data_IF_468017745501
#
_entry.id   IF_468017745501
#
_cell.length_a   1.000
_cell.length_b   1.000
_cell.length_c   1.000
_cell.angle_alpha   90.00
_cell.angle_beta   90.00
_cell.angle_gamma   90.00
#
_symmetry.space_group_name_H-M   'P 1'
#
loop_
_entity.id
_entity.type
_entity.pdbx_description
1 polymer ?
#
# COMPACT_ATOMS: atom_id res chain seq x y z
N UNK A 1 -22.95 -1.87 -23.63
CA UNK A 1 -22.12 -2.69 -23.92
C UNK A 1 -21.03 -2.30 -22.62
N UNK A 2 -20.62 -3.47 -21.93
CA UNK A 2 -20.19 -3.28 -20.66
C UNK A 2 -19.28 -2.97 -20.53
N UNK A 3 -19.18 -2.16 -19.35
CA UNK A 3 -17.91 -1.40 -18.39
C UNK A 3 -16.98 -2.81 -17.78
N UNK A 4 -16.04 -3.09 -18.60
CA UNK A 4 -15.02 -3.81 -18.18
C UNK A 4 -14.10 -3.19 -17.28
N UNK A 5 -13.94 -2.73 -15.92
CA UNK A 5 -12.90 -2.36 -15.64
C UNK A 5 -11.47 -2.83 -15.79
N UNK A 6 -11.03 -2.16 -16.68
CA UNK A 6 -9.71 -2.32 -17.68
C UNK A 6 -8.19 -2.53 -16.64
N UNK A 7 -7.72 -3.58 -16.84
CA UNK A 7 -6.31 -3.33 -16.88
C UNK A 7 -5.44 -2.58 -17.51
N UNK A 8 -3.87 -1.69 -17.34
CA UNK A 8 -3.29 -1.45 -18.17
C UNK A 8 -2.57 -2.15 -19.05
N UNK A 9 -3.21 -2.35 -20.63
CA UNK A 9 -2.64 -2.77 -21.68
C UNK A 9 -2.55 -4.70 -20.99
N UNK A 10 -2.78 -4.68 -22.91
CA UNK A 10 -3.21 -6.21 -23.01
C UNK A 10 -1.94 -6.77 -23.10
N UNK A 11 -1.35 -7.66 -22.67
CA UNK A 11 -0.30 -8.57 -23.21
C UNK A 11 0.34 -8.55 -24.35
N UNK A 12 -0.44 -8.60 -25.22
CA UNK A 12 -0.08 -8.28 -26.54
C UNK A 12 0.43 -7.39 -27.09
N UNK A 13 -0.32 -5.55 -26.17
CA UNK A 13 -0.13 -4.64 -26.34
C UNK A 13 1.39 -4.06 -25.65
N UNK A 14 1.59 -4.91 -24.40
CA UNK A 14 3.08 -5.01 -23.58
C UNK A 14 4.42 -5.96 -24.77
N UNK A 15 3.83 -6.95 -25.00
CA UNK A 15 4.84 -7.17 -26.85
C UNK A 15 5.32 -6.16 -27.37
N UNK A 16 3.96 -5.52 -28.10
CA UNK A 16 4.28 -4.89 -28.74
C UNK A 16 5.31 -3.51 -28.41
N UNK A 17 4.75 -2.86 -27.38
CA UNK A 17 5.77 -1.68 -26.13
C UNK A 17 7.12 -2.46 -26.36
N UNK A 18 7.44 -3.94 -25.99
CA UNK A 18 8.89 -4.39 -25.92
C UNK A 18 9.61 -4.40 -27.09
N UNK A 19 9.01 -4.35 -28.55
CA UNK A 19 8.95 -4.46 -29.83
C UNK A 19 9.81 -2.64 -29.72
N UNK A 20 8.85 -1.68 -29.67
CA UNK A 20 9.14 -0.61 -29.97
C UNK A 20 10.41 0.03 -29.11
N UNK A 21 10.23 -0.56 -27.91
CA UNK A 21 11.54 -0.14 -26.68
C UNK A 21 12.83 -0.57 -27.33
N UNK A 22 13.00 -2.18 -27.78
CA UNK A 22 14.30 -2.71 -28.79
C UNK A 22 14.43 -1.85 -29.34
N UNK A 23 14.15 -1.54 -30.52
CA UNK A 23 13.91 -1.21 -31.92
C UNK A 23 14.45 0.41 -31.95
N UNK A 24 13.77 1.25 -31.11
CA UNK A 24 13.52 2.61 -31.57
C UNK A 24 14.08 3.34 -30.06
N UNK A 25 13.48 3.02 -28.71
CA UNK A 25 14.50 3.46 -27.83
C UNK A 25 15.63 3.07 -27.59
N UNK A 26 16.07 1.27 -27.56
CA UNK A 26 17.43 1.11 -26.99
C UNK A 26 18.30 0.53 -27.75
N UNK A 27 18.24 0.34 -29.14
CA UNK A 27 19.17 0.49 -30.80
C UNK A 27 20.37 1.14 -30.08
N UNK A 28 20.81 1.63 -28.97
CA UNK A 28 22.07 2.12 -28.87
C UNK A 28 23.12 1.56 -27.99
N UNK A 29 24.42 1.92 -27.78
CA UNK A 29 25.60 1.58 -27.75
C UNK A 29 25.99 1.84 -25.88
N UNK A 30 24.81 3.00 -25.72
CA UNK A 30 24.99 3.72 -24.60
C UNK A 30 23.16 3.78 -24.19
N UNK A 31 22.62 3.19 -23.43
CA UNK A 31 21.09 3.00 -23.52
C UNK A 31 20.86 3.81 -21.73
N UNK A 32 21.73 4.09 -20.95
CA UNK A 32 21.76 5.02 -19.91
C UNK A 32 21.87 6.20 -20.21
N UNK A 33 22.35 7.13 -21.11
CA UNK A 33 22.68 8.31 -21.63
C UNK A 33 21.58 8.29 -22.71
N UNK A 34 21.11 7.45 -23.36
CA UNK A 34 19.55 7.58 -23.97
C UNK A 34 17.98 7.73 -23.05
N UNK A 35 18.21 6.73 -22.26
CA UNK A 35 16.94 7.16 -21.12
C UNK A 35 16.78 8.22 -20.42
N UNK A 36 18.21 8.63 -20.01
CA UNK A 36 18.54 10.09 -19.53
C UNK A 36 17.81 11.38 -20.15
N UNK A 37 18.33 11.34 -21.63
CA UNK A 37 17.35 12.02 -22.33
C UNK A 37 16.35 12.00 -23.07
N UNK A 38 15.22 10.96 -22.97
CA UNK A 38 14.18 10.97 -22.85
C UNK A 38 13.29 11.44 -21.38
N UNK A 39 14.14 11.47 -20.41
CA UNK A 39 13.88 12.21 -18.74
C UNK A 39 13.72 10.62 -18.11
N UNK A 40 13.80 9.85 -18.40
CA UNK A 40 14.06 9.04 -17.01
C UNK A 40 14.73 9.54 -15.84
N UNK A 41 14.25 8.83 -14.79
CA UNK A 41 15.00 9.66 -13.46
C UNK A 41 16.07 8.19 -13.26
N UNK A 42 17.02 9.08 -13.33
CA UNK A 42 19.04 9.05 -12.74
C UNK A 42 18.89 7.88 -11.76
N UNK A 43 17.91 7.56 -10.55
CA UNK A 43 18.13 6.68 -9.87
C UNK A 43 17.12 5.26 -10.38
N UNK A 44 16.16 5.41 -11.42
CA UNK A 44 15.45 4.50 -11.81
C UNK A 44 16.43 3.97 -13.14
N UNK A 45 16.83 4.55 -13.71
CA UNK A 45 17.95 3.89 -14.98
C UNK A 45 18.56 3.55 -14.28
N UNK A 46 19.70 3.55 -13.07
CA UNK A 46 20.90 3.12 -12.58
C UNK A 46 20.29 1.60 -12.12
N UNK A 47 18.83 1.39 -11.73
CA UNK A 47 18.45 0.53 -11.61
C UNK A 47 18.23 -0.78 -12.23
N UNK A 48 18.40 -0.35 -13.65
CA UNK A 48 17.88 -1.41 -14.77
C UNK A 48 19.24 -2.00 -14.65
N UNK A 49 18.86 -2.91 -14.88
CA UNK A 49 20.29 -4.54 -15.50
C UNK A 49 20.17 -3.94 -16.89
N UNK A 50 20.90 -3.10 -17.45
CA UNK A 50 21.21 -2.71 -18.66
C UNK A 50 22.47 -3.23 -19.26
N UNK A 51 21.95 -3.80 -20.33
CA UNK A 51 23.53 -4.50 -20.73
C UNK A 51 23.83 -3.75 -22.49
N UNK A 52 24.26 -4.37 -23.08
CA UNK A 52 24.81 -4.28 -24.45
C UNK A 52 23.98 -4.97 -25.57
N UNK A 53 22.80 -5.63 -24.76
CA UNK A 53 21.77 -6.30 -25.85
C UNK A 53 20.19 -5.86 -25.57
N UNK A 54 20.18 -4.79 -26.73
CA UNK A 54 19.03 -4.39 -26.74
C UNK A 54 18.05 -4.78 -26.29
N UNK A 55 17.59 -6.50 -26.44
CA UNK A 55 16.56 -6.52 -26.57
C UNK A 55 16.05 -7.09 -25.40
N UNK A 56 17.56 -7.69 -24.43
CA UNK A 56 16.82 -7.83 -22.88
C UNK A 56 16.86 -6.32 -22.22
N UNK A 57 17.63 -5.42 -22.53
CA UNK A 57 17.09 -4.36 -21.81
C UNK A 57 16.25 -3.36 -22.31
N UNK A 58 15.19 -3.98 -23.32
CA UNK A 58 14.03 -3.60 -24.12
C UNK A 58 12.72 -4.02 -22.79
N UNK A 59 12.96 -5.69 -22.27
CA UNK A 59 12.48 -6.42 -21.35
C UNK A 59 12.55 -6.22 -19.91
N UNK A 60 13.69 -6.05 -19.60
CA UNK A 60 14.52 -5.04 -18.30
C UNK A 60 13.37 -3.55 -17.94
N UNK A 61 13.34 -2.77 -19.00
CA UNK A 61 12.68 -1.27 -18.74
C UNK A 61 11.01 -1.50 -18.98
N UNK A 62 10.82 -2.32 -19.83
CA UNK A 62 9.51 -2.68 -19.88
C UNK A 62 8.98 -3.49 -18.34
N UNK A 63 9.45 -4.22 -17.49
CA UNK A 63 9.30 -4.49 -16.25
C UNK A 63 9.35 -4.02 -15.35
N UNK A 64 10.47 -3.01 -15.69
CA UNK A 64 10.17 -1.69 -14.41
C UNK A 64 8.95 -0.95 -14.13
N UNK A 65 8.77 -0.85 -15.63
CA UNK A 65 8.08 0.24 -16.05
C UNK A 65 6.52 0.08 -15.46
N UNK A 66 5.99 -2.07 -16.00
CA UNK A 66 5.43 -2.32 -15.63
C UNK A 66 4.63 -2.18 -14.26
N UNK A 67 5.57 -1.73 -13.03
CA UNK A 67 5.30 -1.83 -11.34
C UNK A 67 3.95 -0.62 -11.49
N UNK A 68 4.08 0.31 -12.09
CA UNK A 68 3.21 1.74 -11.77
C UNK A 68 2.73 2.52 -12.64
N UNK A 69 1.56 2.95 -12.92
CA UNK A 69 0.46 3.20 -14.08
C UNK A 69 1.45 4.42 -14.93
N UNK A 70 2.23 5.60 -13.50
CA UNK A 70 3.17 6.92 -14.19
C UNK A 70 4.07 6.22 -14.96
N UNK A 71 5.13 4.84 -14.42
CA UNK A 71 6.05 4.46 -15.32
C UNK A 71 5.63 3.65 -16.74
N UNK A 72 4.51 3.14 -16.67
CA UNK A 72 3.46 2.73 -17.73
C UNK A 72 4.09 4.30 -18.71
N UNK A 73 3.03 5.01 -18.27
CA UNK A 73 2.90 6.43 -19.14
C UNK A 73 4.29 6.61 -19.63
N UNK A 74 4.87 7.02 -18.55
CA UNK A 74 6.68 7.55 -19.29
C UNK A 74 6.92 6.88 -20.12
N UNK A 75 7.05 5.05 -20.31
CA UNK A 75 7.77 4.95 -21.09
C UNK A 75 7.00 5.15 -22.11
N UNK A 76 5.69 4.73 -22.31
CA UNK A 76 4.95 4.79 -23.65
C UNK A 76 4.84 6.42 -24.13
N UNK A 77 4.77 7.77 -23.62
CA UNK A 77 5.56 8.27 -23.70
C UNK A 77 6.60 8.61 -24.43
N UNK A 78 7.65 8.15 -24.03
CA UNK A 78 8.86 8.54 -24.26
C UNK A 78 9.19 7.58 -25.61
N UNK A 79 8.06 6.30 -26.08
CA UNK A 79 8.21 6.13 -27.05
C UNK A 79 7.58 6.73 -28.24
N UNK A 80 6.25 7.50 -28.00
CA UNK A 80 5.86 7.91 -28.74
C UNK A 80 6.59 10.03 -29.09
N UNK A 81 7.80 10.12 -28.39
CA UNK A 81 8.56 10.99 -28.83
C UNK A 81 9.97 10.76 -29.88
N UNK A 82 10.31 9.46 -29.52
CA UNK A 82 11.03 9.01 -30.77
C UNK A 82 11.09 9.55 -31.90
N UNK A 83 11.83 9.97 -32.60
CA UNK A 83 11.67 11.02 -34.10
C UNK A 83 11.45 9.82 -34.97
N UNK A 84 12.02 8.41 -34.99
CA UNK A 84 12.22 7.01 -36.06
C UNK A 84 10.96 6.09 -36.06
N UNK A 85 10.05 6.10 -34.39
CA UNK A 85 8.87 5.69 -34.30
C UNK A 85 7.89 6.92 -34.90
N UNK A 86 8.21 8.20 -34.32
CA UNK A 86 7.24 9.10 -35.20
C UNK A 86 6.68 9.32 -36.22
N UNK A 87 7.34 8.94 -37.70
CA UNK A 87 7.16 8.77 -38.61
C UNK A 87 7.09 7.06 -39.24
N UNK A 88 6.25 6.42 -38.55
CA UNK A 88 6.10 4.89 -39.03
C UNK A 88 4.47 5.28 -38.46
N UNK A 89 3.53 4.09 -39.54
CA UNK A 89 2.21 3.67 -39.23
C UNK A 89 1.87 3.35 -37.74
N UNK A 90 3.05 3.02 -36.79
CA UNK A 90 3.00 2.27 -35.59
C UNK A 90 2.20 3.64 -34.55
N UNK A 91 3.08 4.43 -34.76
CA UNK A 91 2.91 5.89 -33.95
C UNK A 91 1.18 5.95 -33.38
N UNK A 92 0.38 5.76 -34.68
CA UNK A 92 -1.33 6.05 -34.29
C UNK A 92 -1.31 4.87 -33.20
N UNK A 93 -1.47 4.01 -33.06
CA UNK A 93 -1.07 2.83 -31.92
C UNK A 93 -0.35 3.16 -30.63
N UNK A 94 0.44 3.67 -30.67
CA UNK A 94 1.88 4.40 -29.35
C UNK A 94 1.10 5.15 -28.85
N UNK A 95 0.28 6.09 -29.97
CA UNK A 95 -0.74 7.50 -29.39
C UNK A 95 -1.89 6.80 -28.80
N UNK A 96 -2.88 6.21 -29.15
CA UNK A 96 -3.66 5.47 -28.78
C UNK A 96 -3.63 5.07 -27.54
N UNK A 97 -2.51 4.04 -27.50
CA UNK A 97 -1.99 3.56 -26.09
C UNK A 97 -1.84 4.31 -24.77
N UNK A 98 -1.22 5.42 -25.30
CA UNK A 98 -0.94 6.73 -24.47
C UNK A 98 -2.50 7.42 -24.26
N UNK A 99 -3.03 7.85 -24.50
CA UNK A 99 -4.41 8.26 -24.34
C UNK A 99 -5.03 7.29 -23.70
N UNK A 100 -5.24 6.06 -23.53
CA UNK A 100 -5.96 5.17 -22.42
C UNK A 100 -5.22 5.04 -21.50
N UNK A 101 -3.79 5.23 -21.93
CA UNK A 101 -3.26 4.84 -19.90
C UNK A 101 -3.26 6.28 -19.50
N UNK A 102 -3.72 7.68 -20.45
CA UNK A 102 -3.83 8.70 -19.92
C UNK A 102 -5.06 8.54 -19.08
N UNK A 103 -6.21 8.32 -19.67
CA UNK A 103 -7.69 8.13 -19.28
C UNK A 103 -7.43 7.32 -17.90
N UNK A 104 -6.77 6.21 -18.02
CA UNK A 104 -6.47 5.16 -16.61
C UNK A 104 -6.00 5.72 -15.55
N UNK A 105 -4.39 6.75 -16.07
CA UNK A 105 -3.99 7.13 -15.09
C UNK A 105 -5.14 8.76 -14.80
N UNK A 106 -5.72 9.11 -15.28
CA UNK A 106 -6.29 10.14 -14.97
C UNK A 106 -8.01 9.77 -14.01
N UNK A 107 -8.40 8.42 -14.39
CA UNK A 107 -9.29 8.17 -13.57
C UNK A 107 -8.88 7.19 -12.22
N UNK A 108 -7.38 7.18 -12.17
CA UNK A 108 -6.86 6.20 -11.26
C UNK A 108 -6.00 7.46 -10.02
N UNK A 109 -6.34 9.00 -10.77
CA UNK A 109 -5.91 10.04 -10.42
C UNK A 109 -6.87 10.68 -9.40
N UNK A 110 -8.14 10.83 -10.47
CA UNK A 110 -9.12 11.30 -9.76
C UNK A 110 -10.29 10.63 -8.71
N UNK A 111 -9.98 9.46 -8.53
CA UNK A 111 -9.95 8.51 -6.99
C UNK A 111 -9.03 8.88 -6.21
N UNK A 112 -9.51 9.30 -5.44
CA UNK A 112 -9.09 9.97 -4.10
C UNK A 112 -8.80 8.17 -3.67
N UNK A 113 -8.03 7.48 -3.29
CA UNK A 113 -7.12 6.03 -3.03
C UNK A 113 -7.56 6.09 -1.14
N UNK A 114 -7.14 7.43 -0.80
CA UNK A 114 -7.55 8.13 0.87
C UNK A 114 -8.93 7.66 1.18
N UNK A 115 -10.17 7.72 -0.21
CA UNK A 115 -11.61 8.06 0.28
C UNK A 115 -12.24 6.65 0.02
N UNK A 116 -11.41 5.40 -0.54
CA UNK A 116 -11.84 4.33 -0.71
C UNK A 116 -12.58 3.91 0.05
N UNK A 117 -13.91 3.39 -0.05
CA UNK A 117 -14.91 2.66 1.19
C UNK A 117 -14.44 1.26 0.65
N UNK A 118 -14.16 0.82 -0.45
CA UNK A 118 -14.22 -0.39 -0.80
C UNK A 118 -12.92 -0.57 -1.42
N UNK A 119 -12.34 -1.86 -0.64
CA UNK A 119 -10.82 -1.85 -1.02
C UNK A 119 -10.37 -3.47 -1.83
N UNK A 120 -10.30 -4.44 -1.72
CA UNK A 120 -9.54 -5.81 -2.54
C UNK A 120 -11.02 -5.54 -3.38
N UNK A 121 -10.83 -4.98 -4.78
CA UNK A 121 -11.26 -5.16 -5.97
C UNK A 121 -12.85 -5.53 -5.38
N UNK A 122 -13.56 -4.75 -4.45
CA UNK A 122 -14.89 -3.94 -4.51
C UNK A 122 -15.60 -5.61 -3.58
N UNK A 123 -14.42 -6.03 -2.73
CA UNK A 123 -15.55 -6.80 -2.00
C UNK A 123 -15.04 -6.57 0.22
N UNK A 124 -14.16 -6.01 0.13
CA UNK A 124 -13.66 -5.59 1.50
C UNK A 124 -14.61 -4.51 2.30
N UNK A 125 -14.94 -4.22 3.31
CA UNK A 125 -15.84 -3.09 3.23
C UNK A 125 -15.00 -2.37 4.64
N UNK A 126 -14.29 -1.21 4.26
CA UNK A 126 -13.57 -0.11 5.31
C UNK A 126 -14.47 1.26 5.17
N UNK A 127 -15.33 1.49 6.62
CA UNK A 127 -16.68 1.49 7.20
C UNK A 127 -15.81 3.21 8.23
N UNK A 128 -16.03 4.55 7.83
CA UNK A 128 -15.66 5.51 8.29
C UNK A 128 -14.08 5.43 8.43
N UNK A 129 -13.36 5.85 9.50
CA UNK A 129 -12.17 6.50 9.46
C UNK A 129 -11.25 7.58 8.97
N UNK A 130 -12.44 8.71 8.97
CA UNK A 130 -11.71 10.00 8.31
C UNK A 130 -10.62 10.43 8.77
N UNK A 131 -10.27 10.44 10.28
CA UNK A 131 -9.15 11.06 10.97
C UNK A 131 -8.03 10.25 10.01
N UNK A 132 -7.97 8.89 10.35
CA UNK A 132 -6.89 8.01 9.57
C UNK A 132 -6.65 8.09 8.42
N UNK A 133 -7.49 8.07 7.54
CA UNK A 133 -7.65 8.71 5.93
C UNK A 133 -6.45 10.02 5.91
N UNK A 134 -7.03 10.98 6.40
CA UNK A 134 -6.46 12.64 6.30
C UNK A 134 -5.00 12.30 7.13
N UNK A 135 -4.58 11.62 8.09
CA UNK A 135 -3.25 11.59 9.09
C UNK A 135 -2.74 10.62 7.95
N UNK A 136 -2.78 9.43 7.31
CA UNK A 136 -2.23 8.38 6.31
C UNK A 136 -1.94 9.43 4.98
N UNK A 137 -3.08 10.16 4.40
CA UNK A 137 -2.44 11.31 3.85
C UNK A 137 -0.98 12.36 3.94
N UNK A 138 -1.38 13.00 4.90
CA UNK A 138 -0.16 13.65 5.77
C UNK A 138 0.97 12.98 6.15
N UNK A 139 0.99 11.67 6.31
CA UNK A 139 1.56 10.73 6.88
C UNK A 139 2.74 10.67 5.51
N UNK A 140 2.00 9.96 4.35
CA UNK A 140 2.45 9.54 2.59
C UNK A 140 3.13 10.99 2.52
N UNK A 141 2.65 11.97 2.20
CA UNK A 141 3.14 13.35 1.96
C UNK A 141 4.37 13.52 2.71
N UNK A 142 4.42 13.69 4.22
CA UNK A 142 5.72 14.37 4.80
C UNK A 142 6.85 13.55 4.95
N UNK A 143 7.56 13.26 4.54
CA UNK A 143 8.76 12.55 4.37
C UNK A 143 9.74 12.45 5.50
N UNK A 144 9.53 13.43 7.01
CA UNK A 144 9.72 13.56 8.33
C UNK A 144 9.47 12.50 8.96
N UNK A 145 7.84 12.12 8.46
CA UNK A 145 7.31 11.13 9.32
C UNK A 145 7.10 9.97 8.88
N UNK A 146 7.89 9.15 10.20
CA UNK A 146 8.29 7.21 9.30
C UNK A 146 7.43 7.09 10.64
N UNK A 147 6.77 7.61 11.94
CA UNK A 147 6.40 6.49 12.37
C UNK A 147 4.48 6.29 12.79
N UNK A 148 3.91 5.96 12.46
CA UNK A 148 2.56 5.73 12.59
C UNK A 148 2.17 5.21 13.71
N UNK A 149 1.70 6.29 15.02
CA UNK A 149 0.92 5.38 16.33
C UNK A 149 -0.55 5.62 16.02
N UNK A 150 -1.32 4.07 15.96
CA UNK A 150 -2.73 4.20 16.26
C UNK A 150 -2.89 3.09 17.60
N UNK A 151 -3.63 4.02 18.23
CA UNK A 151 -4.35 3.80 19.26
C UNK A 151 -6.24 3.01 19.00
N UNK A 152 -6.43 2.50 20.23
CA UNK A 152 -8.39 2.47 20.73
C UNK A 152 -8.15 1.24 20.75
N UNK A 153 -9.78 1.23 21.43
CA UNK A 153 -10.07 0.57 22.55
C UNK A 153 -10.44 -1.10 21.56
N UNK A 154 -10.13 -2.39 22.40
CA UNK A 154 -10.47 -3.50 21.80
C UNK A 154 -11.77 -3.45 20.65
N UNK A 155 -11.64 -3.88 19.59
CA UNK A 155 -12.79 -4.15 18.74
C UNK A 155 -13.18 -2.96 17.94
N UNK A 156 -12.37 -1.72 18.00
CA UNK A 156 -12.37 -0.58 17.41
C UNK A 156 -11.98 -0.72 15.88
N UNK A 157 -11.89 -1.40 15.68
CA UNK A 157 -11.36 -1.89 13.86
C UNK A 157 -9.85 -1.77 13.91
N UNK A 158 -9.08 -1.30 14.46
CA UNK A 158 -7.68 -0.99 14.54
C UNK A 158 -6.74 -2.26 13.04
N UNK A 159 -7.22 -3.56 13.58
CA UNK A 159 -6.61 -4.20 12.42
C UNK A 159 -7.04 -4.52 10.94
N UNK A 160 -8.21 -3.65 10.66
CA UNK A 160 -8.70 -3.53 9.50
C UNK A 160 -7.68 -1.99 9.25
N UNK A 161 -6.85 -0.96 9.52
CA UNK A 161 -6.10 -0.05 9.52
C UNK A 161 -5.06 -0.62 8.49
N UNK A 162 -4.45 -1.97 8.61
CA UNK A 162 -3.99 -2.85 8.01
C UNK A 162 -4.34 -2.90 6.39
N UNK A 163 -5.65 -3.59 6.82
CA UNK A 163 -6.00 -3.92 5.27
C UNK A 163 -6.33 -2.52 4.40
N UNK A 164 -6.69 -1.38 4.97
CA UNK A 164 -6.60 -0.36 3.79
C UNK A 164 -5.02 0.56 4.17
N UNK A 165 -4.25 -0.14 4.80
CA UNK A 165 -2.38 0.51 4.78
C UNK A 165 -2.26 -0.69 3.02
N UNK A 166 -2.61 -1.94 3.36
CA UNK A 166 -2.21 -2.79 2.20
C UNK A 166 -2.96 -2.28 0.96
N UNK A 167 -4.44 -1.57 0.84
CA UNK A 167 -4.68 -0.90 -0.51
C UNK A 167 -4.10 0.24 -0.72
N UNK A 168 -3.79 1.37 0.08
CA UNK A 168 -2.88 2.51 -0.12
C UNK A 168 -1.71 1.86 -0.84
N UNK A 169 -0.78 1.08 -0.02
CA UNK A 169 0.37 0.87 -0.40
C UNK A 169 0.49 0.00 -2.27
N UNK A 170 -0.97 -0.54 -2.33
CA UNK A 170 -0.71 -0.88 -3.80
C UNK A 170 -0.68 0.05 -4.61
N UNK A 171 -1.26 1.20 -4.38
CA UNK A 171 -1.40 2.41 -5.48
C UNK A 171 -0.17 3.74 -5.40
N UNK A 172 0.44 3.46 -3.98
CA UNK A 172 1.41 4.39 -3.39
C UNK A 172 3.02 3.93 -3.64
N UNK A 173 2.72 3.18 -4.01
CA UNK A 173 4.12 2.03 -4.35
C UNK A 173 5.07 1.47 -2.76
N UNK A 174 4.47 1.11 -1.83
CA UNK A 174 4.93 1.00 -0.94
C UNK A 174 4.06 -0.54 -0.45
N UNK A 175 5.16 -1.54 0.24
CA UNK A 175 4.74 -2.85 0.83
C UNK A 175 4.65 -2.97 2.04
N UNK A 176 3.44 -2.87 3.02
CA UNK A 176 3.33 -3.16 4.52
C UNK A 176 3.24 -4.97 4.99
N UNK A 177 4.19 -4.56 5.98
CA UNK A 177 4.69 -5.83 6.42
C UNK A 177 4.66 -5.99 7.50
N UNK A 178 3.58 -7.35 7.84
CA UNK A 178 3.07 -7.38 9.50
C UNK A 178 3.18 -8.30 10.23
N UNK A 179 3.82 -7.83 11.73
CA UNK A 179 4.06 -8.98 12.62
C UNK A 179 2.64 -9.11 13.76
N UNK A 180 1.99 -10.25 13.84
CA UNK A 180 1.03 -9.91 15.15
C UNK A 180 1.72 -10.43 16.15
N UNK A 181 1.53 -9.22 17.15
CA UNK A 181 2.23 -10.00 18.43
C UNK A 181 1.17 -10.34 19.41
N UNK A 182 1.47 -10.98 20.92
CA UNK A 182 0.99 -11.50 21.55
C UNK A 182 1.76 -11.45 22.72
N UNK A 183 1.28 -11.81 24.29
CA UNK A 183 1.63 -12.01 25.31
C UNK A 183 2.93 -12.74 25.14
N UNK A 184 2.90 -13.60 24.55
CA UNK A 184 4.33 -14.66 24.36
C UNK A 184 5.28 -14.05 23.47
N UNK A 185 4.84 -13.05 22.93
CA UNK A 185 6.15 -12.22 21.86
C UNK A 185 7.43 -11.86 22.44
N UNK A 186 8.29 -12.14 22.02
CA UNK A 186 10.22 -12.05 22.44
C UNK A 186 10.75 -11.17 21.54
N UNK A 187 11.42 -10.27 21.68
CA UNK A 187 12.02 -9.46 19.94
C UNK A 187 13.11 -10.37 19.40
N UNK A 188 13.33 -11.37 19.97
CA UNK A 188 14.26 -12.73 18.56
C UNK A 188 12.87 -13.19 18.19
N UNK A 189 11.81 -13.49 18.19
CA UNK A 189 10.54 -13.99 17.13
C UNK A 189 9.96 -12.58 16.49
N UNK A 190 10.06 -11.49 17.12
CA UNK A 190 9.62 -10.57 15.96
C UNK A 190 10.64 -9.73 14.97
N UNK A 191 11.88 -10.05 15.32
CA UNK A 191 13.10 -9.92 14.11
C UNK A 191 13.31 -10.97 13.81
N UNK A 192 12.87 -12.43 13.73
CA UNK A 192 12.58 -13.60 12.70
C UNK A 192 11.99 -13.54 12.18
N UNK A 193 10.11 -13.33 12.25
CA UNK A 193 9.67 -12.42 11.53
C UNK A 193 9.43 -11.56 10.81
N UNK A 194 10.60 -10.50 10.93
CA UNK A 194 10.63 -9.30 10.09
C UNK A 194 11.94 -9.97 9.11
N UNK A 195 12.68 -10.26 9.84
CA UNK A 195 13.83 -11.09 8.90
C UNK A 195 13.26 -11.79 7.94
N UNK A 196 12.10 -12.54 8.08
CA UNK A 196 11.43 -13.35 6.62
C UNK A 196 11.13 -12.31 5.84
N UNK A 197 10.58 -11.48 6.01
CA UNK A 197 10.35 -9.87 4.62
C UNK A 197 11.44 -9.43 4.27
N UNK A 198 12.03 -9.22 4.47
CA UNK A 198 13.37 -8.44 5.00
C UNK A 198 14.60 -9.20 4.04
N UNK A 199 14.72 -10.32 3.79
CA UNK A 199 15.71 -10.94 3.47
C UNK A 199 15.40 -11.41 2.04
N UNK A 200 16.44 -10.83 0.80
CA UNK A 200 16.08 -11.28 -0.52
C UNK A 200 15.80 -12.81 -0.99
N UNK A 201 15.68 -13.25 -1.91
CA UNK A 201 15.85 -15.08 -2.38
C UNK A 201 17.40 -15.21 -1.60
N UNK A 202 17.68 -16.14 -1.11
CA UNK A 202 19.03 -16.80 -1.10
C UNK A 202 20.08 -16.21 0.04
N UNK A 203 19.29 -15.16 0.70
CA UNK A 203 20.41 -14.42 1.62
C UNK A 203 20.09 -14.78 2.98
N UNK A 204 20.09 -16.36 2.99
CA UNK A 204 20.16 -16.65 4.28
C UNK A 204 20.99 -16.22 5.58
N UNK A 205 20.88 -15.65 6.46
CA UNK A 205 21.12 -15.14 8.24
C UNK A 205 20.22 -14.38 8.76
N UNK A 206 19.71 -14.95 9.63
CA UNK A 206 18.79 -14.18 10.42
C UNK A 206 19.91 -13.50 11.58
N UNK A 207 20.18 -12.41 11.80
CA UNK A 207 21.15 -11.58 12.67
C UNK A 207 21.57 -12.67 14.07
N UNK A 208 20.52 -13.33 14.61
CA UNK A 208 19.98 -13.97 15.60
C UNK A 208 20.28 -15.78 15.35
N UNK A 209 21.67 -15.67 15.08
CA UNK A 209 22.39 -17.01 15.07
C UNK A 209 22.90 -17.70 16.74
N UNK A 210 22.12 -18.77 16.89
CA UNK A 210 22.48 -19.03 17.94
C UNK A 210 23.59 -20.21 18.00
N UNK A 211 24.13 -20.06 17.28
CA UNK A 211 25.67 -21.29 16.64
C UNK A 211 26.81 -20.56 16.60
N UNK A 212 27.20 -19.31 16.53
CA UNK A 212 28.17 -18.44 16.64
C UNK A 212 28.61 -18.44 18.22
N UNK A 213 29.76 -19.33 18.61
CA UNK A 213 29.95 -19.94 19.88
C UNK A 213 30.90 -18.74 20.55
N UNK A 214 30.82 -17.54 19.38
CA UNK A 214 32.05 -16.44 20.05
C UNK A 214 31.10 -14.84 20.49
N UNK A 215 30.07 -14.85 20.01
CA UNK A 215 29.49 -13.47 20.76
C UNK A 215 28.16 -14.14 21.38
N UNK A 216 28.32 -13.41 22.51
CA UNK A 216 27.24 -13.16 23.50
C UNK A 216 25.77 -12.56 23.12
N UNK A 217 25.27 -13.09 22.72
CA UNK A 217 23.55 -12.86 21.87
C UNK A 217 23.93 -11.50 21.35
N UNK A 218 23.31 -11.31 19.58
CA UNK A 218 23.79 -10.47 19.13
C UNK A 218 22.50 -8.91 19.85
N UNK A 219 22.88 -7.78 20.26
CA UNK A 219 22.33 -6.81 20.95
C UNK A 219 20.97 -6.79 20.12
N UNK A 220 19.76 -6.80 20.95
CA UNK A 220 18.83 -6.14 20.37
C UNK A 220 18.87 -4.95 19.78
N UNK A 221 19.68 -4.37 19.74
CA UNK A 221 20.04 -2.51 18.88
C UNK A 221 20.53 -3.22 17.92
N UNK A 222 21.75 -4.05 18.02
CA UNK A 222 22.36 -4.68 16.59
C UNK A 222 21.17 -5.45 15.44
N UNK A 223 20.01 -5.87 15.73
CA UNK A 223 19.42 -6.52 15.05
C UNK A 223 17.95 -5.67 14.59
N UNK A 224 18.12 -4.74 15.63
CA UNK A 224 16.84 -3.58 15.12
C UNK A 224 17.75 -2.55 14.25
N UNK A 225 18.89 -2.77 13.75
CA UNK A 225 20.05 -1.93 12.83
C UNK A 225 20.26 -2.57 11.19
N UNK A 226 20.05 -4.23 12.05
CA UNK A 226 19.88 -4.83 10.60
C UNK A 226 18.76 -4.95 10.04
N UNK A 227 17.72 -4.64 10.59
CA UNK A 227 16.28 -5.06 10.13
C UNK A 227 16.08 -3.64 9.76
N UNK A 228 16.65 -2.93 10.16
CA UNK A 228 16.21 -1.03 9.50
C UNK A 228 16.82 -1.24 8.18
N UNK A 229 18.11 -1.60 8.02
CA UNK A 229 19.09 -1.53 7.25
C UNK A 229 18.67 -2.22 6.04
N UNK A 230 18.18 -3.74 6.11
CA UNK A 230 17.85 -4.41 5.28
C UNK A 230 16.61 -3.57 4.64
N UNK A 231 15.48 -3.05 5.38
CA UNK A 231 14.10 -2.60 4.76
C UNK A 231 14.88 -1.53 4.23
N UNK A 232 15.47 -0.75 3.78
CA UNK A 232 16.51 0.62 3.70
C UNK A 232 16.75 0.06 2.09
N UNK A 233 17.49 -1.09 1.90
CA UNK A 233 18.02 -1.65 0.97
C UNK A 233 16.80 -2.25 0.37
N UNK A 234 16.20 -2.48 0.34
CA UNK A 234 14.97 -3.17 -0.67
C UNK A 234 14.90 -2.48 -1.56
N UNK A 235 14.19 -2.90 -2.78
CA UNK A 235 13.66 -2.76 -4.14
C UNK A 235 12.43 -1.69 -3.84
N UNK A 236 11.51 -2.43 -2.74
CA UNK A 236 10.59 -1.65 -2.76
C UNK A 236 10.61 -0.97 -0.92
N UNK A 237 9.57 0.15 -1.52
CA UNK A 237 9.33 0.57 -0.06
C UNK A 237 8.55 0.16 0.62
N UNK A 238 9.56 -0.44 2.06
CA UNK A 238 8.19 -1.27 3.13
C UNK A 238 8.09 -0.42 4.44
N UNK A 239 6.94 -0.96 4.40
CA UNK A 239 6.17 -0.31 5.86
C UNK A 239 6.30 -1.46 6.85
N UNK A 240 7.01 -1.39 8.21
CA UNK A 240 7.38 -2.37 9.17
C UNK A 240 5.62 -2.31 10.17
N UNK A 241 4.89 -3.12 10.06
CA UNK A 241 3.47 -3.23 11.17
C UNK A 241 3.79 -4.02 12.51
N UNK A 242 3.65 -3.27 12.96
CA UNK A 242 3.79 -4.52 14.79
C UNK A 242 1.99 -4.36 15.09
N UNK A 243 1.57 -5.77 14.92
CA UNK A 243 -0.18 -5.32 15.39
C UNK A 243 -0.27 -6.07 16.74
N UNK A 244 -1.31 -5.29 17.10
CA UNK A 244 -1.62 -6.25 18.89
C UNK A 244 -0.49 -5.51 19.64
N UNK A 245 -0.07 -4.50 19.62
CA UNK A 245 0.84 -3.42 20.85
C UNK A 245 0.19 -4.03 22.22
N UNK A 246 -0.67 -3.98 22.17
CA UNK A 246 -1.47 -3.83 23.59
C UNK A 246 -1.63 -5.22 23.95
N UNK A 247 -1.70 -6.70 23.39
CA UNK A 247 -1.73 -7.51 23.88
C UNK A 247 0.08 -7.86 24.27
N UNK A 248 0.92 -7.66 24.16
CA UNK A 248 2.45 -7.21 24.82
C UNK A 248 2.03 -7.67 26.56
N UNK A 249 3.26 -8.17 26.61
CA UNK A 249 3.34 -8.34 28.41
C UNK A 249 3.99 -6.75 28.77
N UNK A 250 4.20 -5.95 30.03
CA UNK A 250 4.62 -4.71 30.25
C UNK A 250 6.00 -5.19 30.75
N UNK A 251 6.43 -6.28 30.56
CA UNK A 251 7.88 -6.55 30.67
C UNK A 251 9.08 -7.16 29.64
N UNK A 252 8.03 -7.55 28.84
CA UNK A 252 8.33 -8.00 27.27
C UNK A 252 9.87 -7.40 26.86
N UNK A 253 10.48 -7.66 26.28
CA UNK A 253 11.69 -7.49 25.55
C UNK A 253 11.55 -6.55 23.97
N UNK A 254 10.48 -6.79 23.88
CA UNK A 254 9.67 -6.51 22.24
C UNK A 254 9.74 -4.96 22.41
N UNK A 255 9.47 -4.07 23.54
CA UNK A 255 9.38 -2.64 23.83
C UNK A 255 10.96 -2.34 23.36
N UNK A 256 11.64 -2.69 24.22
CA UNK A 256 13.34 -2.29 23.68
C UNK A 256 13.41 -2.45 22.48
N UNK A 257 12.62 -3.49 22.01
CA UNK A 257 13.19 -3.68 20.50
C UNK A 257 12.62 -2.44 19.23
N UNK A 258 11.47 -2.41 19.59
CA UNK A 258 10.28 -1.26 19.35
C UNK A 258 11.03 -0.13 19.43
N UNK A 259 11.57 0.41 20.65
CA UNK A 259 12.48 1.32 20.59
C UNK A 259 13.77 1.22 19.83
N UNK A 260 14.86 0.74 19.84
CA UNK A 260 15.81 0.27 18.60
C UNK A 260 15.69 0.29 17.44
N UNK A 261 14.68 0.02 16.97
CA UNK A 261 14.10 0.05 15.46
C UNK A 261 13.77 1.18 15.34
N UNK A 262 12.86 1.75 16.16
CA UNK A 262 12.84 3.01 16.13
C UNK A 262 13.88 4.35 15.76
N UNK A 263 15.06 4.06 16.56
CA UNK A 263 15.55 4.40 16.34
C UNK A 263 16.74 4.82 15.14
N UNK A 264 16.95 2.97 14.95
CA UNK A 264 17.22 2.45 13.78
C UNK A 264 16.69 3.51 12.14
N UNK A 265 15.38 3.64 12.36
CA UNK A 265 14.83 3.37 10.92
C UNK A 265 15.21 5.06 11.01
N UNK A 266 15.56 5.85 11.99
CA UNK A 266 15.68 7.25 11.72
C UNK A 266 16.90 7.51 11.42
N UNK A 267 17.64 6.78 11.77
CA UNK A 267 19.31 7.19 11.35
C UNK A 267 19.22 6.79 9.83
N UNK A 268 18.89 5.31 9.72
CA UNK A 268 18.69 5.21 8.30
C UNK A 268 18.12 6.30 7.39
N UNK A 269 16.89 6.88 7.93
CA UNK A 269 15.95 7.65 7.11
C UNK A 269 16.85 8.82 6.16
N UNK A 270 17.56 9.62 7.26
CA UNK A 270 18.46 10.48 6.61
C UNK A 270 19.49 10.05 5.40
N UNK A 271 19.53 8.80 5.51
CA UNK A 271 20.29 8.38 4.01
C UNK A 271 19.23 8.45 2.47
N UNK A 272 17.89 8.20 2.50
CA UNK A 272 17.00 7.78 1.59
C UNK A 272 15.74 8.63 1.70
N UNK A 273 15.55 9.38 2.23
CA UNK A 273 15.13 10.81 2.28
C UNK A 273 13.13 9.60 2.30
N UNK A 274 12.94 10.26 1.07
CA UNK A 274 11.34 9.45 0.71
C UNK A 274 10.91 8.18 0.65
N UNK A 275 12.28 7.48 0.29
CA UNK A 275 12.63 5.92 -0.01
C UNK A 275 12.79 5.46 1.71
N UNK A 276 12.78 5.69 2.69
CA UNK A 276 13.16 4.92 4.14
C UNK A 276 11.92 4.57 4.31
N UNK A 277 12.66 3.13 5.26
CA UNK A 277 11.04 2.25 5.54
C UNK A 277 10.01 3.03 6.69
N UNK A 278 9.24 2.97 6.66
CA UNK A 278 8.29 3.54 7.81
C UNK A 278 7.74 2.32 8.72
N UNK A 279 7.52 2.62 10.24
CA UNK A 279 7.26 1.90 11.21
C UNK A 279 5.39 2.20 11.34
N UNK A 280 4.76 1.29 11.35
CA UNK A 280 3.15 1.13 12.30
C UNK A 280 3.57 0.92 13.20
N UNK A 281 2.53 1.04 14.39
CA UNK A 281 2.07 0.33 15.52
C UNK A 281 0.80 0.59 15.65
N UNK A 282 0.44 -0.58 15.71
CA UNK A 282 -1.15 -0.69 16.21
C UNK A 282 -1.76 -1.46 17.47
N UNK A 283 -2.29 -0.58 18.11
CA UNK A 283 -2.62 -1.24 19.85
C UNK A 283 -1.86 -0.74 20.58
N UNK A 284 -1.08 0.69 19.94
CA UNK A 284 0.08 1.21 20.54
C UNK A 284 -0.55 3.18 20.92
N UNK A 285 -0.76 2.36 22.46
CA UNK A 285 -1.80 3.76 23.12
C UNK A 285 -0.48 4.62 24.04
N UNK A 286 -1.08 6.08 24.28
CA UNK A 286 -0.64 6.88 25.02
C UNK A 286 -0.06 6.54 26.25
N UNK A 287 -0.48 5.59 26.76
CA UNK A 287 0.01 5.06 28.23
C UNK A 287 0.90 3.87 28.39
N UNK A 288 1.44 3.68 27.07
CA UNK A 288 2.50 2.50 26.65
C UNK A 288 3.66 3.18 26.80
N UNK A 289 4.84 2.19 27.14
CA UNK A 289 6.41 2.49 26.98
C UNK A 289 6.46 3.43 26.30
N UNK A 290 6.78 4.94 26.56
CA UNK A 290 7.34 5.44 25.35
C UNK A 290 8.57 5.65 24.34
N UNK A 291 8.50 6.13 23.11
CA UNK A 291 9.41 6.17 22.50
C UNK A 291 10.65 7.00 22.28
N UNK A 292 11.81 6.72 22.09
CA UNK A 292 13.01 7.81 22.06
C UNK A 292 12.74 9.35 22.19
N UNK A 293 13.00 10.12 22.84
CA UNK A 293 12.61 11.98 22.86
C UNK A 293 12.79 12.18 21.42
N UNK A 294 13.97 12.48 21.07
CA UNK A 294 14.36 12.55 19.53
C UNK A 294 13.52 12.29 18.51
N UNK A 295 12.50 11.46 18.83
CA UNK A 295 11.50 10.60 17.73
C UNK A 295 10.46 11.61 17.70
N UNK A 296 9.87 12.31 18.70
CA UNK A 296 8.85 13.31 18.90
C UNK A 296 8.25 13.76 17.30
N UNK A 297 9.44 14.16 17.18
CA UNK A 297 8.67 14.87 15.77
C UNK A 297 8.72 14.31 14.91
N UNK A 298 8.87 13.04 14.42
CA UNK A 298 8.49 12.17 13.31
C UNK A 298 7.41 11.27 13.49
N UNK A 299 6.94 11.57 14.81
CA UNK A 299 5.15 10.74 15.13
C UNK A 299 3.83 11.44 14.11
N UNK A 300 3.14 10.26 14.38
CA UNK A 300 1.93 10.81 13.75
C UNK A 300 0.82 9.98 14.29
N UNK A 301 -0.25 10.40 15.25
CA UNK A 301 -1.13 9.69 16.07
C UNK A 301 -2.59 9.77 15.19
N UNK A 302 -3.25 8.17 15.36
CA UNK A 302 -4.37 7.93 14.78
C UNK A 302 -5.64 7.50 16.34
N UNK A 303 -6.75 7.67 16.36
CA UNK A 303 -6.94 6.68 17.36
C UNK A 303 -8.50 5.96 16.67
N UNK A 304 -8.92 4.82 16.66
CA UNK A 304 -9.21 4.13 16.50
C UNK A 304 -10.83 3.93 17.52
N UNK A 305 -11.89 3.98 16.43
CA UNK A 305 -13.27 4.38 17.04
C UNK A 305 -14.47 3.20 16.16
N UNK A 306 -14.59 2.61 17.04
CA UNK A 306 -16.03 2.05 16.29
C UNK A 306 -17.08 3.26 15.06
N UNK A 307 -17.20 2.28 14.06
CA UNK A 307 -17.87 3.08 13.15
C UNK A 307 -19.46 2.93 14.15
N UNK A 308 -20.61 3.82 14.11
CA UNK A 308 -21.75 4.19 14.24
C UNK A 308 -22.36 4.41 13.03
N UNK A 309 -23.62 4.50 13.41
CA UNK A 309 -24.83 4.60 12.28
C UNK A 309 -24.32 5.78 11.41
N UNK A 310 -24.05 6.78 11.78
CA UNK A 310 -23.34 8.49 11.02
C UNK A 310 -22.38 7.79 9.84
N UNK A 311 -21.26 6.71 10.24
CA UNK A 311 -20.55 6.43 9.76
C UNK A 311 -20.74 5.56 8.97
N UNK A 312 -21.74 4.40 8.75
CA UNK A 312 -22.24 3.47 8.10
C UNK A 312 -23.39 4.17 7.03
N UNK A 313 -23.92 5.08 7.32
CA UNK A 313 -24.66 6.79 6.21
C UNK A 313 -23.83 6.60 5.37
N UNK A 314 -23.03 7.41 6.07
CA UNK A 314 -21.64 8.05 4.97
C UNK A 314 -21.00 7.05 4.33
N UNK A 315 -21.16 5.90 4.78
CA UNK A 315 -20.66 4.71 3.52
C UNK A 315 -21.20 4.81 2.84
N UNK A 316 -22.61 4.21 3.29
CA UNK A 316 -23.07 3.72 1.77
C UNK A 316 -23.38 4.60 1.17
N UNK A 317 -23.75 6.03 0.96
CA UNK A 317 -23.91 6.99 0.52
C UNK A 317 -23.12 7.14 -0.86
N UNK A 318 -22.09 7.15 0.02
CA UNK A 318 -20.37 6.94 -1.12
C UNK A 318 -20.66 5.90 -2.02
N UNK A 319 -20.34 4.96 -1.79
CA UNK A 319 -20.49 3.60 -2.39
C UNK A 319 -21.71 3.70 -3.36
N UNK A 320 -22.89 3.84 -2.83
CA UNK A 320 -23.90 3.88 -3.82
C UNK A 320 -24.32 5.40 -5.24
N UNK A 321 -23.02 6.30 -4.61
CA UNK A 321 -22.94 7.52 -5.74
C UNK A 321 -21.73 7.12 -6.74
N UNK A 322 -20.93 6.50 -5.87
CA UNK A 322 -19.76 6.09 -6.96
C UNK A 322 -20.34 4.86 -7.88
N UNK A 323 -20.78 3.51 -7.23
CA UNK A 323 -21.42 2.43 -8.21
C UNK A 323 -22.60 2.54 -8.27
N UNK A 324 -23.25 2.83 -8.84
CA UNK A 324 -24.93 3.07 -8.77
C UNK A 324 -25.58 2.04 -9.65
N UNK A 325 -26.10 1.10 -8.88
CA UNK A 325 -27.14 -0.29 -9.13
C UNK A 325 -27.80 -0.23 -10.46
N UNK A 326 -27.72 -0.59 -11.75
CA UNK A 326 -28.34 -0.86 -12.80
C UNK A 326 -29.58 0.16 -13.11
N UNK A 327 -30.61 -0.40 -12.17
CA UNK A 327 -31.61 0.29 -11.84
C UNK A 327 -32.08 1.25 -12.10
N UNK A 328 -31.01 2.08 -11.47
CA UNK A 328 -30.76 3.62 -11.38
C UNK A 328 -30.51 4.61 -12.04
N UNK A 329 -29.66 3.33 -13.51
CA UNK A 329 -28.74 4.74 -14.12
C UNK A 329 -29.71 5.49 -15.16
N UNK A 330 -31.10 6.08 -15.03
CA UNK A 330 -31.51 6.53 -15.95
C UNK A 330 -32.70 6.91 -15.22
N UNK A 331 -32.68 7.01 -13.81
CA UNK A 331 -33.94 8.11 -13.25
C UNK A 331 -33.48 9.26 -12.17
N UNK A 332 -34.38 9.62 -11.68
CA UNK A 332 -34.23 10.91 -10.28
C UNK A 332 -32.99 10.29 -9.15
N UNK A 333 -31.49 10.17 -9.06
CA UNK A 333 -30.99 9.73 -8.28
C UNK A 333 -30.81 9.83 -7.26
N UNK A 334 -30.69 10.80 -6.77
CA UNK A 334 -30.93 11.20 -4.68
C UNK A 334 -31.33 10.76 -4.23
N UNK A 335 -33.00 11.08 -4.71
CA UNK A 335 -33.84 10.41 -3.54
C UNK A 335 -33.73 8.65 -3.14
N UNK A 336 -33.74 8.30 -4.31
CA UNK A 336 -33.71 6.93 -4.36
C UNK A 336 -32.16 5.94 -3.91
N UNK A 337 -31.18 6.83 -3.74
CA UNK A 337 -30.38 6.42 -3.12
C UNK A 337 -30.38 6.85 -1.88
N UNK A 338 -30.95 7.65 -1.24
CA UNK A 338 -31.26 7.17 0.36
C UNK A 338 -32.09 7.11 0.64
N UNK A 339 -33.27 6.41 0.42
CA UNK A 339 -33.96 5.38 0.43
C UNK A 339 -33.36 4.01 0.65
N UNK A 340 -32.39 3.81 -0.53
CA UNK A 340 -31.65 2.46 -0.33
C UNK A 340 -30.23 2.66 0.76
N UNK A 341 -30.10 3.81 0.69
CA UNK A 341 -29.11 4.05 2.31
C UNK A 341 -29.63 3.64 3.52
N UNK A 342 -31.02 4.09 3.41
CA UNK A 342 -31.93 3.73 4.76
C UNK A 342 -31.60 2.27 5.09
N UNK A 343 -32.51 2.28 4.30
CA UNK A 343 -32.74 0.38 4.54
C UNK A 343 -31.24 0.08 4.40
N UNK A 344 -30.26 -0.20 3.67
CA UNK A 344 -29.05 -1.00 4.10
C UNK A 344 -28.43 -1.02 4.99
N UNK A 345 -28.64 0.50 5.68
CA UNK A 345 -27.98 0.87 7.37
C UNK A 345 -29.10 0.19 8.29
N UNK A 346 -30.16 -0.32 8.38
CA UNK A 346 -31.30 -0.99 9.12
C UNK A 346 -31.16 -2.54 8.94
N UNK A 347 -30.98 -2.78 7.97
CA UNK A 347 -30.57 -4.19 7.78
C UNK A 347 -29.51 -4.73 8.15
N UNK A 348 -27.87 -3.86 7.87
CA UNK A 348 -26.81 -4.16 8.58
C UNK A 348 -26.64 -3.84 10.10
N UNK A 349 -27.81 -3.01 10.36
CA UNK A 349 -27.78 -2.78 12.12
C UNK A 349 -28.61 -3.76 13.28
N UNK A 350 -29.57 -4.29 11.94
CA UNK A 350 -30.66 -5.51 12.48
C UNK A 350 -29.50 -7.03 12.45
N UNK A 351 -28.59 -6.79 11.55
CA UNK A 351 -27.76 -8.34 11.48
C UNK A 351 -26.68 -8.62 12.84
N UNK A 352 -26.23 -6.75 12.79
CA UNK A 352 -25.70 -7.03 14.03
C UNK A 352 -25.89 -7.01 15.37
N UNK A 353 -27.31 -7.03 15.80
CA UNK A 353 -27.83 -7.18 16.65
C UNK A 353 -28.12 -8.53 16.75
N UNK A 354 -28.58 -9.30 16.13
CA UNK A 354 -28.59 -10.97 15.96
C UNK A 354 -28.11 -11.52 16.43
N UNK A 355 -26.86 -11.28 15.85
CA UNK A 355 -25.25 -12.08 16.20
C UNK A 355 -24.18 -11.93 17.10
N UNK A 356 -25.10 -10.70 18.36
CA UNK A 356 -24.41 -10.86 19.31
C UNK A 356 -24.03 -12.16 20.28
N UNK A 357 -24.56 -12.95 19.83
CA UNK A 357 -23.94 -14.59 21.01
C UNK A 357 -22.61 -14.89 20.05
N UNK A 358 -21.95 -14.76 19.08
CA UNK A 358 -20.65 -15.17 18.72
C UNK A 358 -19.72 -14.43 19.06
N UNK A 359 -18.45 -14.83 19.65
CA UNK A 359 -17.28 -13.78 20.13
C UNK A 359 -16.55 -13.30 18.94
N UNK A 360 -16.84 -12.74 17.89
CA UNK A 360 -16.62 -12.05 17.10
C UNK A 360 -17.06 -10.62 17.02
N UNK A 361 -15.52 -9.65 17.33
CA UNK A 361 -15.64 -8.32 16.98
C UNK A 361 -16.45 -7.55 16.51
N UNK A 362 -17.22 -6.32 17.08
CA UNK A 362 -18.21 -5.60 16.66
C UNK A 362 -18.23 -5.19 15.24
N UNK A 363 -16.74 -4.26 15.04
CA UNK A 363 -16.14 -3.95 13.79
C UNK A 363 -16.08 -5.08 12.61
N UNK A 364 -15.36 -6.88 12.83
CA UNK A 364 -15.92 -7.41 12.14
C UNK A 364 -17.40 -7.82 11.75
N UNK A 365 -18.07 -8.05 12.45
CA UNK A 365 -19.90 -8.07 12.16
C UNK A 365 -20.62 -7.00 11.34
N UNK A 366 -19.97 -5.63 11.68
CA UNK A 366 -20.13 -4.84 10.97
C UNK A 366 -20.07 -4.64 9.88
N UNK A 367 -18.70 -5.12 9.39
CA UNK A 367 -18.23 -5.11 8.19
C UNK A 367 -18.36 -6.27 7.27
N UNK A 368 -18.69 -7.12 8.08
CA UNK A 368 -19.36 -8.93 7.22
C UNK A 368 -20.50 -8.51 6.63
N UNK A 369 -21.25 -7.58 7.42
CA UNK A 369 -22.74 -6.99 7.35
C UNK A 369 -22.95 -6.41 6.33
N UNK A 370 -22.43 -5.08 5.84
CA UNK A 370 -21.99 -4.43 5.02
C UNK A 370 -21.48 -5.01 3.38
N UNK A 371 -20.37 -5.64 3.87
CA UNK A 371 -19.86 -6.35 2.46
C UNK A 371 -21.28 -7.38 2.05
N UNK A 372 -22.04 -8.06 2.73
CA UNK A 372 -23.34 -8.64 2.63
C UNK A 372 -24.25 -7.92 1.64
N UNK A 373 -24.43 -6.16 1.87
CA UNK A 373 -25.43 -5.49 1.67
C UNK A 373 -24.97 -4.98 0.26
N UNK A 374 -23.28 -4.88 0.42
CA UNK A 374 -23.18 -4.49 -1.02
C UNK A 374 -23.00 -5.43 -1.95
N UNK A 375 -23.13 -6.64 -1.73
CA UNK A 375 -23.32 -7.72 -2.87
C UNK A 375 -24.28 -7.82 -3.69
N UNK A 376 -25.60 -7.89 -2.26
CA UNK A 376 -27.01 -7.87 -2.61
C UNK A 376 -27.02 -6.41 -3.69
N UNK A 377 -26.98 -5.37 -3.09
CA UNK A 377 -26.96 -4.36 -4.60
C UNK A 377 -26.06 -4.27 -5.70
N UNK A 378 -25.03 -4.79 -5.60
CA UNK A 378 -24.75 -4.90 -6.88
C UNK A 378 -25.42 -6.35 -7.82
N UNK A 379 -26.07 -6.37 -7.18
CA UNK A 379 -27.00 -7.99 -7.80
C UNK A 379 -28.46 -7.53 -8.50
N UNK A 380 -28.64 -6.19 -8.13
CA UNK A 380 -29.92 -5.46 -8.47
C UNK A 380 -29.38 -4.48 -9.61
#
# INVERSE_FOLDING_TARGET
MAGRHRMPLTETEWDLVTTWAQEYLLDTTDPHSQLAQYGFAPEFVSALPLTRVSSENARALVHASRTGIERQLRLVEALTTVDRLAVLPDIVKARDLLERLREDFRAHAARDNFRACVLKNGTEAFIGREDLRETLRRFLADPEKFILLVDGEPGSGRSYTYNFLRHIGQHSGFRPVRVTLSRTSTAAKVVRRLADFVAGPGEGASPLNPTDLNDLLPSIDEAAHWVAGRATAAEERLWLVLDECDELDPSSDVWDFIGQLATALYEHAAARGDQAPRLVLLGYGRAMRQLPYDLRGNLCWDTARPAGPGELHSFFHQVFHEDPPELLRGGPRDASIDELVEVAVDEVLRAIETEAAGGESYMRRLCTAAEGAIRVYRSL
#
